data_IF_305418867782
#
_entry.id   IF_305418867782
#
_cell.length_a   1.000
_cell.length_b   1.000
_cell.length_c   1.000
_cell.angle_alpha   90.00
_cell.angle_beta   90.00
_cell.angle_gamma   90.00
#
_symmetry.space_group_name_H-M   'P 1'
#
loop_
_entity.id
_entity.type
_entity.pdbx_description
1 polymer ?
#
# COMPACT_ATOMS: atom_id res chain seq x y z
N UNK A 1 -0.14 -18.11 -10.16
CA UNK A 1 -1.35 -19.33 -10.26
C UNK A 1 -1.35 -19.99 -11.38
N UNK A 2 -1.20 -21.17 -11.90
CA UNK A 2 -0.85 -21.88 -12.82
C UNK A 2 -2.25 -21.79 -14.14
N UNK A 3 -1.51 -21.58 -15.00
CA UNK A 3 -3.05 -21.24 -16.28
C UNK A 3 -3.75 -22.53 -16.14
N UNK A 4 -3.01 -23.40 -16.53
CA UNK A 4 -3.17 -25.04 -16.98
C UNK A 4 -4.13 -25.60 -15.73
N UNK A 5 -4.09 -24.89 -14.63
CA UNK A 5 -5.17 -25.39 -13.69
C UNK A 5 -6.46 -24.87 -13.42
N UNK A 6 -6.55 -23.87 -14.23
CA UNK A 6 -7.80 -23.14 -14.33
C UNK A 6 -8.35 -23.58 -15.38
N UNK A 7 -7.89 -23.73 -16.61
CA UNK A 7 -8.43 -24.66 -17.38
C UNK A 7 -9.02 -26.20 -17.29
N UNK A 8 -8.51 -27.16 -16.35
CA UNK A 8 -8.85 -28.35 -16.14
C UNK A 8 -10.01 -28.47 -15.36
N UNK A 9 -10.38 -26.97 -14.42
CA UNK A 9 -11.40 -26.82 -13.23
C UNK A 9 -12.47 -26.68 -14.44
N UNK A 10 -12.26 -25.61 -15.14
CA UNK A 10 -13.28 -25.12 -15.98
C UNK A 10 -13.98 -26.18 -16.87
N UNK A 11 -13.41 -26.84 -17.10
CA UNK A 11 -13.77 -28.33 -18.54
C UNK A 11 -14.39 -28.99 -16.94
N UNK A 12 -13.62 -29.25 -16.16
CA UNK A 12 -14.62 -30.80 -15.10
C UNK A 12 -16.24 -30.03 -14.61
N UNK A 13 -16.12 -28.43 -14.45
CA UNK A 13 -17.27 -27.47 -14.20
C UNK A 13 -18.17 -27.78 -15.15
N UNK A 14 -17.97 -27.60 -16.61
CA UNK A 14 -18.53 -27.46 -17.40
C UNK A 14 -19.22 -29.08 -17.49
N UNK A 15 -18.59 -29.99 -17.44
CA UNK A 15 -19.22 -31.68 -17.87
C UNK A 15 -19.90 -31.70 -16.28
N UNK A 16 -20.16 -31.01 -15.19
CA UNK A 16 -20.65 -31.42 -14.07
C UNK A 16 -21.84 -30.03 -14.43
N UNK A 17 -22.22 -29.26 -14.43
CA UNK A 17 -23.06 -28.27 -15.22
C UNK A 17 -23.72 -29.19 -16.60
N UNK A 18 -23.20 -29.96 -17.32
CA UNK A 18 -24.21 -29.99 -18.27
C UNK A 18 -24.87 -31.11 -17.72
N UNK A 19 -24.40 -32.14 -17.10
CA UNK A 19 -25.46 -33.27 -16.32
C UNK A 19 -26.09 -32.50 -15.01
N UNK A 20 -26.10 -31.54 -14.52
CA UNK A 20 -27.13 -30.86 -13.86
C UNK A 20 -28.12 -30.32 -14.54
N UNK A 21 -28.03 -29.39 -16.07
CA UNK A 21 -29.28 -28.53 -15.82
C UNK A 21 -29.19 -29.13 -17.47
N UNK A 22 -30.20 -29.93 -18.05
CA UNK A 22 -30.50 -30.96 -19.44
C UNK A 22 -31.58 -29.54 -19.89
N UNK A 23 -31.72 -28.86 -19.57
CA UNK A 23 -33.15 -27.87 -20.07
C UNK A 23 -32.86 -26.70 -20.53
N UNK A 24 -32.88 -26.22 -21.98
CA UNK A 24 -32.42 -24.88 -22.11
C UNK A 24 -33.03 -23.36 -21.48
N UNK A 25 -34.25 -23.90 -21.04
CA UNK A 25 -34.73 -22.44 -20.84
C UNK A 25 -34.00 -22.39 -19.17
N UNK A 26 -33.56 -23.34 -18.23
CA UNK A 26 -32.90 -23.00 -17.00
C UNK A 26 -31.48 -22.84 -17.20
N UNK A 27 -30.87 -22.81 -18.53
CA UNK A 27 -29.46 -22.33 -18.75
C UNK A 27 -29.83 -20.93 -19.20
N UNK A 28 -30.76 -20.27 -19.69
CA UNK A 28 -30.82 -18.57 -20.20
C UNK A 28 -31.10 -18.39 -18.87
N UNK A 29 -31.91 -18.85 -18.15
CA UNK A 29 -32.06 -18.29 -16.59
C UNK A 29 -30.86 -17.72 -15.73
N UNK A 30 -29.63 -18.98 -16.19
CA UNK A 30 -28.87 -18.95 -15.18
C UNK A 30 -27.71 -17.86 -15.60
N UNK A 31 -27.51 -18.14 -16.97
CA UNK A 31 -26.68 -16.78 -18.08
C UNK A 31 -27.48 -15.21 -17.57
N UNK A 32 -28.85 -15.46 -17.49
CA UNK A 32 -29.28 -14.08 -17.15
C UNK A 32 -28.90 -13.57 -15.83
N UNK A 33 -28.87 -14.42 -15.00
CA UNK A 33 -28.43 -14.16 -13.25
C UNK A 33 -27.28 -13.66 -13.29
N UNK A 34 -25.95 -14.64 -13.95
CA UNK A 34 -24.51 -14.83 -14.00
C UNK A 34 -24.32 -12.85 -14.68
N UNK A 35 -24.78 -12.84 -15.69
CA UNK A 35 -24.73 -11.87 -16.61
C UNK A 35 -24.92 -10.29 -15.67
N UNK A 36 -26.63 -10.47 -14.74
CA UNK A 36 -26.56 -9.55 -13.99
C UNK A 36 -25.83 -9.87 -12.80
N UNK A 37 -25.49 -10.53 -12.50
CA UNK A 37 -24.29 -10.40 -11.06
C UNK A 37 -23.02 -10.13 -11.80
N UNK A 38 -22.71 -10.06 -12.84
CA UNK A 38 -21.28 -9.51 -13.22
C UNK A 38 -21.56 -8.19 -13.95
N UNK A 39 -22.58 -7.78 -14.21
CA UNK A 39 -22.98 -6.26 -14.52
C UNK A 39 -22.95 -5.40 -12.89
N UNK A 40 -23.31 -6.04 -12.03
CA UNK A 40 -23.78 -5.34 -10.96
C UNK A 40 -21.97 -5.28 -9.77
N UNK A 41 -21.23 -6.35 -10.08
CA UNK A 41 -19.57 -6.22 -9.84
C UNK A 41 -18.72 -5.39 -10.18
N UNK A 42 -18.94 -5.40 -11.67
CA UNK A 42 -18.92 -4.45 -12.51
C UNK A 42 -18.73 -2.84 -12.26
N UNK A 43 -20.60 -2.68 -11.61
CA UNK A 43 -20.94 -0.99 -11.67
C UNK A 43 -20.11 -0.92 -10.23
N UNK A 44 -19.76 -1.51 -8.96
CA UNK A 44 -19.45 -0.95 -7.90
C UNK A 44 -17.68 -1.02 -8.04
N UNK A 45 -17.29 -1.99 -8.61
CA UNK A 45 -16.00 -1.91 -9.10
C UNK A 45 -15.53 -0.73 -10.05
N UNK A 46 -16.44 0.11 -10.96
CA UNK A 46 -16.47 1.10 -11.63
C UNK A 46 -16.33 2.53 -10.90
N UNK A 47 -17.54 1.92 -9.56
CA UNK A 47 -18.01 3.38 -8.84
C UNK A 47 -16.63 3.44 -7.87
N UNK A 48 -15.79 2.11 -6.94
CA UNK A 48 -14.65 2.63 -6.49
C UNK A 48 -13.77 3.23 -6.87
N UNK A 49 -12.79 2.73 -8.66
CA UNK A 49 -12.32 2.98 -9.69
C UNK A 49 -12.03 4.48 -10.07
N UNK A 50 -13.57 4.96 -9.87
CA UNK A 50 -14.08 6.38 -9.71
C UNK A 50 -13.38 7.17 -8.82
N UNK A 51 -14.11 6.82 -7.49
CA UNK A 51 -14.11 7.50 -6.56
C UNK A 51 -12.49 7.34 -5.95
N UNK A 52 -11.81 6.52 -6.60
CA UNK A 52 -10.32 6.34 -6.14
C UNK A 52 -9.48 7.50 -6.83
N UNK A 53 -9.98 7.05 -8.39
CA UNK A 53 -9.52 8.49 -9.34
C UNK A 53 -9.69 10.22 -8.84
N UNK A 54 -10.86 10.07 -8.40
CA UNK A 54 -11.20 11.71 -7.71
C UNK A 54 -10.08 11.90 -6.38
N UNK A 55 -9.94 10.81 -5.83
CA UNK A 55 -8.80 11.11 -4.47
C UNK A 55 -7.56 11.15 -4.91
N UNK A 56 -6.93 10.71 -6.04
CA UNK A 56 -6.05 10.72 -6.67
C UNK A 56 -6.06 12.03 -6.97
N UNK A 57 -7.44 12.65 -8.21
CA UNK A 57 -6.91 13.65 -8.51
C UNK A 57 -6.79 15.16 -7.92
N UNK A 58 -7.54 14.74 -6.39
CA UNK A 58 -7.30 16.06 -4.98
C UNK A 58 -6.34 16.04 -4.64
N UNK A 59 -5.75 14.61 -4.47
CA UNK A 59 -4.30 14.61 -4.21
C UNK A 59 -3.48 15.55 -4.33
N UNK A 60 -3.26 14.80 -6.07
CA UNK A 60 -2.20 15.68 -6.93
C UNK A 60 -2.54 17.13 -7.20
N UNK A 61 -3.76 17.48 -6.86
CA UNK A 61 -4.05 19.15 -6.55
C UNK A 61 -3.31 19.79 -5.14
N UNK A 62 -3.41 18.83 -4.18
CA UNK A 62 -2.85 19.07 -2.86
C UNK A 62 -1.26 19.53 -2.73
N UNK A 63 -0.67 18.46 -3.59
CA UNK A 63 0.62 18.31 -3.71
C UNK A 63 0.85 19.13 -4.36
N UNK A 64 -0.26 19.61 -5.93
CA UNK A 64 0.52 20.15 -6.92
C UNK A 64 0.08 22.42 -6.37
N UNK A 65 -0.21 22.23 -5.17
CA UNK A 65 -0.51 23.48 -3.96
C UNK A 65 1.12 23.54 -3.67
N UNK A 66 1.77 24.64 -4.12
CA UNK A 66 3.13 24.93 -3.32
C UNK A 66 2.84 25.71 -2.10
N UNK A 67 2.26 24.92 -1.43
CA UNK A 67 1.91 25.54 0.10
C UNK A 67 2.93 24.52 0.78
N UNK A 68 4.02 24.80 1.70
CA UNK A 68 4.91 24.40 2.47
C UNK A 68 3.43 23.33 3.57
N UNK A 69 3.00 24.03 3.74
CA UNK A 69 1.96 23.27 4.66
C UNK A 69 0.87 22.28 4.25
N UNK A 70 0.48 22.60 3.38
CA UNK A 70 -0.54 21.26 2.61
C UNK A 70 -0.23 20.30 1.68
N UNK A 71 1.09 20.14 1.38
CA UNK A 71 1.60 18.70 0.30
C UNK A 71 2.97 19.21 0.99
N UNK A 72 3.73 19.86 2.13
CA UNK A 72 4.93 19.68 2.46
C UNK A 72 5.19 18.90 3.12
N UNK A 73 4.39 18.65 4.26
CA UNK A 73 4.00 18.06 5.59
C UNK A 73 4.22 16.80 5.63
N UNK A 74 4.48 15.67 4.66
CA UNK A 74 3.76 14.48 4.81
C UNK A 74 5.36 14.28 4.30
N UNK A 75 6.18 14.70 3.34
CA UNK A 75 7.74 14.39 3.42
C UNK A 75 8.20 15.20 4.05
N UNK A 76 7.37 16.25 4.53
CA UNK A 76 8.59 17.18 6.00
C UNK A 76 8.95 15.72 7.23
N UNK A 77 7.98 15.22 7.87
CA UNK A 77 8.08 14.30 8.69
C UNK A 77 9.03 13.19 8.50
N UNK A 78 9.15 12.69 7.12
CA UNK A 78 9.94 11.51 6.75
C UNK A 78 11.56 12.46 6.63
N UNK A 79 11.69 13.42 5.79
CA UNK A 79 13.17 14.57 6.45
C UNK A 79 13.54 14.42 8.02
N UNK A 80 12.52 14.89 8.99
CA UNK A 80 12.73 14.99 10.18
C UNK A 80 13.36 13.43 10.35
N UNK A 81 12.72 12.34 10.14
CA UNK A 81 12.79 11.19 10.45
C UNK A 81 14.66 10.57 9.58
N UNK A 82 14.96 10.57 8.67
CA UNK A 82 16.06 10.30 8.07
C UNK A 82 16.77 11.18 8.53
N UNK A 83 16.67 12.52 9.18
CA UNK A 83 18.17 13.34 9.40
C UNK A 83 17.69 12.45 11.26
N UNK A 84 17.20 12.77 11.91
CA UNK A 84 17.81 12.02 12.82
C UNK A 84 17.99 10.87 13.01
N UNK A 85 17.45 9.30 11.88
CA UNK A 85 18.28 8.58 11.91
C UNK A 85 19.81 8.39 11.38
N UNK A 86 20.31 9.89 10.70
CA UNK A 86 21.68 9.95 9.79
C UNK A 86 22.37 10.45 10.96
N UNK A 87 21.83 11.91 11.93
CA UNK A 87 22.42 11.87 12.97
C UNK A 87 23.25 10.57 13.85
N UNK A 88 22.35 10.01 14.02
CA UNK A 88 22.33 8.70 15.48
C UNK A 88 23.24 7.61 14.58
N UNK A 89 23.50 7.06 13.88
CA UNK A 89 23.76 5.87 13.57
C UNK A 89 24.70 5.95 12.04
N UNK A 90 25.75 7.17 12.08
CA UNK A 90 26.35 7.90 10.43
C UNK A 90 26.96 9.18 11.50
N UNK A 91 26.72 10.02 11.57
CA UNK A 91 27.28 11.24 12.08
C UNK A 91 27.78 11.18 13.41
N UNK A 92 27.13 10.38 14.21
CA UNK A 92 27.71 10.34 15.71
C UNK A 92 28.72 9.54 15.91
N UNK A 93 28.57 8.08 15.57
CA UNK A 93 30.21 7.39 15.31
C UNK A 93 31.48 8.07 14.06
N UNK A 94 30.88 8.89 13.37
CA UNK A 94 31.68 9.42 12.47
C UNK A 94 32.88 10.66 13.24
N UNK A 95 31.82 11.43 13.67
CA UNK A 95 32.51 12.45 14.74
C UNK A 95 33.36 11.73 15.64
N UNK A 96 32.69 10.79 16.92
CA UNK A 96 33.51 10.33 17.71
C UNK A 96 34.74 9.57 17.49
N UNK A 97 35.01 8.70 16.19
CA UNK A 97 36.02 8.52 15.61
C UNK A 97 36.94 9.39 14.58
N UNK A 98 36.33 10.76 14.05
CA UNK A 98 37.47 11.86 14.03
C UNK A 98 38.02 12.40 15.13
N UNK A 99 37.15 12.71 16.58
CA UNK A 99 37.94 12.80 17.50
C UNK A 99 38.91 11.83 18.26
N UNK A 100 38.99 10.54 18.38
CA UNK A 100 39.72 9.53 18.78
C UNK A 100 40.66 9.63 17.49
N UNK A 101 40.51 9.80 16.14
CA UNK A 101 41.81 9.91 15.13
C UNK A 101 42.68 10.91 15.61
N UNK A 102 42.19 12.17 16.26
CA UNK A 102 42.78 13.45 16.36
C UNK A 102 43.29 13.70 17.61
N UNK A 103 43.07 12.26 18.72
CA UNK A 103 43.78 12.21 20.08
C UNK A 103 43.42 13.25 21.20
N UNK A 104 42.31 13.66 20.57
CA UNK A 104 41.42 14.22 22.08
C UNK A 104 40.62 13.07 22.00
N UNK A 105 39.99 13.55 23.71
CA UNK A 105 39.04 13.29 24.44
C UNK A 105 37.50 13.01 23.44
N UNK A 106 37.17 12.17 23.33
CA UNK A 106 35.69 11.79 22.98
C UNK A 106 34.37 12.40 23.75
N UNK A 107 33.92 13.83 23.37
CA UNK A 107 32.94 14.41 23.94
C UNK A 107 31.66 13.64 24.18
N UNK A 108 30.76 13.77 25.24
CA UNK A 108 29.35 13.01 24.91
C UNK A 108 28.43 13.54 23.68
N UNK A 109 28.00 12.43 22.68
CA UNK A 109 27.75 13.53 22.27
C UNK A 109 25.56 13.29 22.20
N UNK A 110 25.52 14.34 21.86
CA UNK A 110 23.84 13.91 22.24
C UNK A 110 23.19 12.80 21.65
N UNK A 111 22.71 11.91 22.15
CA UNK A 111 21.91 11.05 21.77
C UNK A 111 20.39 11.21 21.59
N UNK A 112 19.83 11.01 20.35
CA UNK A 112 18.29 10.88 19.79
C UNK A 112 17.99 9.25 19.90
N UNK A 113 17.52 8.45 21.24
CA UNK A 113 17.56 7.22 21.20
C UNK A 113 15.65 7.14 21.44
N UNK A 114 15.20 7.40 22.00
CA UNK A 114 13.84 6.88 22.74
C UNK A 114 12.84 7.59 21.95
N UNK A 115 12.66 8.48 21.38
CA UNK A 115 11.89 8.78 20.20
C UNK A 115 12.21 8.63 18.98
N UNK A 116 13.58 7.96 18.23
CA UNK A 116 13.74 7.54 17.18
C UNK A 116 13.13 6.08 16.99
N UNK A 117 13.11 5.61 17.49
CA UNK A 117 12.07 4.02 17.92
C UNK A 117 10.63 4.52 17.47
N UNK A 118 10.19 5.12 18.53
CA UNK A 118 8.51 5.48 17.71
C UNK A 118 8.09 6.10 16.73
N UNK A 119 8.98 7.33 16.52
CA UNK A 119 8.84 7.94 15.00
C UNK A 119 8.80 6.75 13.99
N UNK A 120 9.97 5.83 13.69
CA UNK A 120 9.89 4.93 12.85
C UNK A 120 9.05 3.74 12.97
N UNK A 121 8.50 3.48 13.91
CA UNK A 121 7.33 2.24 13.76
C UNK A 121 5.82 2.84 13.86
N UNK A 122 5.88 4.19 14.08
CA UNK A 122 4.71 5.47 13.70
C UNK A 122 4.59 5.55 12.38
N UNK A 123 5.74 5.77 11.66
CA UNK A 123 5.73 6.18 9.86
C UNK A 123 5.57 4.68 9.74
N UNK A 124 6.26 3.51 9.80
CA UNK A 124 6.10 2.41 8.92
C UNK A 124 4.72 1.84 9.30
N UNK A 125 4.12 1.99 10.64
CA UNK A 125 2.76 1.74 11.13
C UNK A 125 1.69 2.17 10.36
N UNK A 126 1.35 3.42 9.77
CA UNK A 126 0.43 4.24 8.86
C UNK A 126 1.24 3.35 7.38
N UNK A 127 2.67 3.31 6.96
CA UNK A 127 2.04 2.36 5.62
C UNK A 127 2.10 1.62 5.21
N UNK A 128 2.03 0.49 5.93
CA UNK A 128 1.69 -0.85 6.54
C UNK A 128 0.16 -1.00 6.69
N UNK A 129 -0.86 0.27 6.86
CA UNK A 129 -2.32 -0.23 6.90
C UNK A 129 -2.92 0.09 5.74
N UNK A 130 -2.13 0.78 5.01
CA UNK A 130 -2.57 1.01 3.44
C UNK A 130 -2.15 0.05 2.13
N UNK A 131 -0.59 -1.13 3.00
CA UNK A 131 -0.62 -2.32 2.10
C UNK A 131 -1.70 -3.68 2.64
N UNK A 132 -1.78 -3.61 3.85
CA UNK A 132 -3.12 -4.08 4.11
C UNK A 132 -4.29 -4.09 3.74
N UNK A 133 -4.33 -3.17 3.61
CA UNK A 133 -6.08 -2.35 2.43
C UNK A 133 -5.71 -2.86 1.37
N UNK A 134 -4.86 -3.26 0.50
CA UNK A 134 -4.47 -3.59 -0.82
C UNK A 134 -4.86 -5.13 -0.78
N UNK A 135 -3.75 -5.47 0.40
CA UNK A 135 -3.68 -7.12 0.60
C UNK A 135 -5.14 -7.88 0.82
N UNK A 136 -5.70 -7.23 1.13
CA UNK A 136 -7.48 -7.72 1.71
C UNK A 136 -8.57 -7.21 0.18
N UNK A 137 -7.69 -6.46 -0.84
CA UNK A 137 -8.82 -5.65 -1.90
C UNK A 137 -10.09 -4.78 -1.37
N UNK A 138 -9.79 -4.26 -0.42
CA UNK A 138 -10.22 -2.96 0.03
C UNK A 138 -9.07 -2.02 -0.63
N UNK A 139 -9.37 -0.92 -1.48
CA UNK A 139 -8.90 -0.28 -2.04
C UNK A 139 -9.07 1.31 -1.15
#
# INVERSE_FOLDING_TARGET
MNPLLIAGVLDGARAVLDRMFPDPAERARAELELLKAQAEGTFEQKAAQALALAQIGVNNTEAASAGVFKGGWRPAAGWVCVSALAWQFVARPMVAFGFAVAGHQVPELPTIDGALWELLFGLLGLGTLRSVERIKGKS
#
